data_IF_306144733419
#
_entry.id   IF_306144733419
#
_cell.length_a   1.000
_cell.length_b   1.000
_cell.length_c   1.000
_cell.angle_alpha   90.00
_cell.angle_beta   90.00
_cell.angle_gamma   90.00
#
_symmetry.space_group_name_H-M   'P 1'
#
loop_
_entity.id
_entity.type
_entity.pdbx_description
1 polymer ?
#
# COMPACT_ATOMS: atom_id res chain seq x y z
N UNK A 1 -1.56 -2.98 -9.27
CA UNK A 1 -2.54 -2.59 -8.98
C UNK A 1 -2.73 -2.65 -7.81
N UNK A 2 -3.79 -2.01 -6.77
CA UNK A 2 -3.76 -2.24 -5.16
C UNK A 2 -5.28 -2.20 -4.98
N UNK A 3 -5.77 -3.16 -4.16
CA UNK A 3 -7.36 -3.96 -3.93
C UNK A 3 -7.06 -3.67 -2.68
N UNK A 4 -8.01 -2.97 -1.63
CA UNK A 4 -7.64 -2.31 -0.64
C UNK A 4 -9.07 -3.38 -0.07
N UNK A 5 -9.22 -4.67 0.34
CA UNK A 5 -10.28 -4.87 1.05
C UNK A 5 -10.63 -4.78 2.58
N UNK A 6 -11.74 -5.28 3.06
CA UNK A 6 -12.09 -5.11 4.60
C UNK A 6 -11.20 -6.29 5.49
N UNK A 7 -10.57 -7.41 4.60
CA UNK A 7 -10.04 -8.40 5.18
C UNK A 7 -8.85 -8.80 5.06
N UNK A 8 -8.57 -8.34 3.85
CA UNK A 8 -7.26 -7.92 3.17
C UNK A 8 -6.95 -7.29 2.28
N UNK A 9 -5.46 -7.16 2.12
CA UNK A 9 -5.33 -5.88 0.76
C UNK A 9 -4.14 -7.01 0.28
N UNK A 10 -4.50 -6.49 -0.71
CA UNK A 10 -4.13 -7.33 -2.49
C UNK A 10 -3.04 -6.60 -3.28
N UNK A 11 -2.26 -6.99 -3.37
CA UNK A 11 -0.90 -5.64 -4.07
C UNK A 11 -0.57 -6.54 -5.82
N UNK A 12 -0.77 -6.05 -6.87
CA UNK A 12 -0.44 -6.72 -8.67
C UNK A 12 0.71 -6.25 -8.54
N UNK A 13 2.13 -6.65 -8.89
CA UNK A 13 3.04 -5.84 -10.16
C UNK A 13 3.39 -6.50 -11.38
N UNK A 14 3.41 -5.82 -12.58
CA UNK A 14 3.89 -6.18 -14.02
C UNK A 14 4.98 -5.77 -14.30
N UNK A 15 6.25 -6.38 -13.98
CA UNK A 15 7.30 -5.32 -14.24
C UNK A 15 8.44 -6.23 -14.19
N UNK A 16 9.63 -6.06 -14.59
CA UNK A 16 11.17 -7.06 -14.42
C UNK A 16 11.63 -7.16 -13.17
N UNK A 17 11.43 -5.57 -12.67
CA UNK A 17 11.87 -5.11 -11.07
C UNK A 17 13.41 -5.77 -10.85
N UNK A 18 14.52 -5.41 -12.12
CA UNK A 18 15.61 -5.81 -11.74
C UNK A 18 16.70 -4.44 -11.42
N UNK A 19 17.72 -4.49 -11.10
CA UNK A 19 18.43 -3.42 -10.52
C UNK A 19 18.77 -2.39 -11.55
N UNK A 20 18.49 -1.01 -11.57
CA UNK A 20 18.42 -0.14 -12.87
C UNK A 20 19.88 0.56 -12.93
N UNK A 21 20.45 0.01 -11.40
CA UNK A 21 21.99 1.16 -11.52
C UNK A 21 23.21 0.19 -11.45
N UNK A 22 24.23 0.07 -12.46
CA UNK A 22 25.44 -0.93 -12.35
C UNK A 22 25.76 -0.73 -11.12
N UNK A 23 25.66 -0.10 -10.15
CA UNK A 23 26.48 -0.55 -8.56
C UNK A 23 25.75 -1.65 -7.70
N UNK A 24 24.22 -1.57 -7.98
CA UNK A 24 23.60 -2.43 -6.91
C UNK A 24 23.64 -3.81 -8.04
N UNK A 25 23.57 -4.47 -6.72
CA UNK A 25 23.68 -6.55 -7.04
C UNK A 25 22.25 -6.49 -6.96
N UNK A 26 21.70 -7.98 -7.49
CA UNK A 26 19.88 -8.74 -6.57
C UNK A 26 20.68 -9.53 -5.77
N UNK A 27 20.15 -9.51 -4.79
CA UNK A 27 20.09 -10.19 -3.66
C UNK A 27 18.94 -10.87 -3.61
N UNK A 28 19.16 -12.65 -3.67
CA UNK A 28 18.20 -13.73 -4.28
C UNK A 28 17.79 -14.03 -5.38
N UNK A 29 16.75 -14.56 -5.58
CA UNK A 29 16.28 -15.24 -6.49
C UNK A 29 15.77 -14.03 -7.48
N UNK A 30 15.55 -13.89 -9.08
CA UNK A 30 14.95 -12.84 -9.55
C UNK A 30 13.40 -13.04 -9.34
N UNK A 31 12.32 -12.02 -8.91
CA UNK A 31 10.85 -12.19 -9.02
C UNK A 31 10.45 -12.36 -10.30
N UNK A 32 9.33 -13.06 -10.17
CA UNK A 32 8.32 -13.44 -12.02
C UNK A 32 8.19 -12.14 -12.32
N UNK A 33 7.85 -11.74 -13.43
CA UNK A 33 7.31 -10.56 -13.86
C UNK A 33 6.13 -10.12 -13.59
N UNK A 34 4.63 -10.75 -13.42
CA UNK A 34 3.48 -10.67 -12.69
C UNK A 34 3.42 -11.30 -11.24
N UNK A 35 3.59 -10.52 -10.51
CA UNK A 35 3.67 -10.98 -8.87
C UNK A 35 2.43 -10.31 -8.03
N UNK A 36 1.79 -11.30 -7.56
CA UNK A 36 0.93 -10.84 -6.65
C UNK A 36 1.24 -11.62 -5.30
N UNK A 37 0.99 -9.90 -4.15
CA UNK A 37 0.72 -10.82 -2.38
C UNK A 37 -0.28 -10.22 -2.52
N UNK A 38 -0.92 -11.58 -1.07
CA UNK A 38 -2.17 -10.98 -0.18
C UNK A 38 -1.37 -10.34 1.29
N UNK A 39 -2.01 -9.33 1.63
CA UNK A 39 -1.61 -9.20 2.91
C UNK A 39 -2.87 -9.27 3.75
N UNK A 40 -2.92 -10.51 4.43
CA UNK A 40 -4.27 -11.38 4.66
C UNK A 40 -4.11 -10.73 6.50
N UNK A 41 -3.01 -9.94 6.91
CA UNK A 41 -3.38 -9.10 8.13
C UNK A 41 -3.74 -7.54 8.17
N UNK A 42 -3.35 -7.02 7.10
CA UNK A 42 -4.08 -5.68 6.49
C UNK A 42 -5.32 -5.45 5.65
N UNK A 43 -6.61 -5.35 6.45
CA UNK A 43 -7.74 -4.83 5.85
C UNK A 43 -8.46 -3.63 6.53
N UNK A 44 -9.50 -3.19 6.25
CA UNK A 44 -10.43 -1.88 6.80
C UNK A 44 -11.14 -2.24 7.60
N UNK A 45 -11.55 -3.36 7.91
CA UNK A 45 -12.41 -3.84 9.08
C UNK A 45 -12.13 -5.35 9.65
N UNK A 46 -11.96 -6.38 8.94
CA UNK A 46 -11.92 -7.72 10.03
C UNK A 46 -10.26 -7.90 10.06
N UNK A 47 -9.49 -7.24 9.26
CA UNK A 47 -8.11 -7.09 9.42
C UNK A 47 -7.29 -5.59 10.16
N UNK A 48 -8.18 -5.15 11.01
CA UNK A 48 -8.07 -3.41 11.49
C UNK A 48 -6.57 -3.51 11.97
N UNK A 49 -6.72 -4.35 13.01
CA UNK A 49 -5.68 -4.13 14.36
C UNK A 49 -4.38 -4.02 13.12
N UNK A 50 -4.52 -4.99 12.26
CA UNK A 50 -2.59 -5.29 11.86
C UNK A 50 -2.34 -4.22 11.09
N UNK A 51 -3.12 -3.04 10.61
CA UNK A 51 -2.62 -2.02 10.36
C UNK A 51 -1.90 -1.27 11.55
N UNK A 52 -2.42 -1.34 12.43
CA UNK A 52 -1.89 -0.48 13.85
C UNK A 52 -0.44 -1.63 14.20
N UNK A 53 -0.90 -2.81 13.86
CA UNK A 53 0.72 -3.55 14.74
C UNK A 53 1.51 -3.10 13.76
N UNK A 54 1.43 -3.08 12.48
CA UNK A 54 2.52 -3.29 11.13
C UNK A 54 3.27 -1.68 11.21
N UNK A 55 2.17 -0.57 11.96
CA UNK A 55 2.37 0.88 11.74
C UNK A 55 2.67 1.55 12.91
N UNK A 56 1.96 1.66 14.29
CA UNK A 56 1.39 2.23 15.47
C UNK A 56 0.45 3.36 15.45
N UNK A 57 -0.22 3.27 17.00
CA UNK A 57 -1.41 4.32 16.95
C UNK A 57 -1.07 5.77 16.83
N UNK A 58 0.33 6.12 16.89
CA UNK A 58 0.75 7.32 16.57
C UNK A 58 0.26 8.25 15.21
N UNK A 59 0.42 7.15 14.45
CA UNK A 59 0.78 7.70 13.03
C UNK A 59 -0.79 7.49 12.80
N UNK A 60 -1.95 6.70 13.29
CA UNK A 60 -3.07 6.42 13.06
C UNK A 60 -3.44 8.20 13.48
N UNK A 61 -3.18 8.63 14.77
CA UNK A 61 -3.79 10.01 15.28
C UNK A 61 -2.72 10.56 14.40
N UNK A 62 -1.53 10.89 14.35
CA UNK A 62 -1.22 12.21 13.67
C UNK A 62 -1.83 12.17 11.74
N UNK A 63 -2.48 10.87 11.23
CA UNK A 63 -2.61 11.12 10.17
C UNK A 63 -4.23 11.70 10.02
N UNK A 64 -5.52 10.94 11.45
CA UNK A 64 -6.86 10.77 10.85
C UNK A 64 -6.72 12.91 12.08
N UNK A 65 -5.87 12.83 12.91
CA UNK A 65 -5.57 14.20 13.70
C UNK A 65 -6.71 14.17 14.84
N UNK A 66 -6.83 12.79 15.12
CA UNK A 66 -8.00 12.47 16.45
C UNK A 66 -6.71 12.46 17.56
N UNK A 67 -7.00 12.07 19.17
CA UNK A 67 -6.08 11.02 19.57
C UNK A 67 -5.71 10.12 19.39
N UNK A 68 -4.86 9.66 20.32
CA UNK A 68 -4.42 7.88 20.23
C UNK A 68 -5.99 7.13 20.68
N UNK A 69 -5.87 7.64 21.72
CA UNK A 69 -7.30 6.86 23.13
C UNK A 69 -8.35 6.45 21.94
N UNK A 70 -8.85 8.07 21.13
CA UNK A 70 -9.45 7.93 20.31
C UNK A 70 -10.15 7.44 18.90
N UNK A 71 -8.80 7.00 18.35
CA UNK A 71 -8.31 6.02 17.61
C UNK A 71 -8.51 4.22 18.13
N UNK A 72 -8.14 3.94 19.04
CA UNK A 72 -8.52 3.10 19.88
C UNK A 72 -9.58 2.58 19.75
N UNK A 73 -10.47 3.55 20.52
CA UNK A 73 -11.83 3.55 20.49
C UNK A 73 -12.63 3.36 19.34
N UNK A 74 -12.06 3.99 18.53
CA UNK A 74 -12.69 3.26 17.14
C UNK A 74 -12.62 2.24 16.52
N UNK A 75 -11.40 2.23 16.41
CA UNK A 75 -10.47 0.83 15.89
C UNK A 75 -11.54 -0.17 16.22
N UNK A 76 -11.42 -0.28 17.80
CA UNK A 76 -12.23 -1.29 18.85
C UNK A 76 -13.77 -1.77 17.84
N UNK A 77 -14.46 -0.49 17.85
CA UNK A 77 -15.54 -0.48 17.61
C UNK A 77 -15.48 -0.47 16.39
N UNK A 78 -14.90 -1.01 15.70
CA UNK A 78 -14.89 -1.02 13.70
C UNK A 78 -14.29 -2.61 13.69
N UNK A 79 -13.88 -3.25 14.65
CA UNK A 79 -13.46 -4.38 14.67
C UNK A 79 -14.30 -5.32 14.90
N UNK A 80 -15.52 -5.30 15.45
CA UNK A 80 -17.02 -5.93 15.89
C UNK A 80 -17.91 -5.53 14.70
N UNK A 81 -17.91 -4.25 14.71
CA UNK A 81 -19.07 -3.72 13.45
C UNK A 81 -18.53 -3.31 12.68
N UNK A 82 -18.20 -4.52 11.90
CA UNK A 82 -17.07 -4.52 10.56
C UNK A 82 -18.47 -4.02 9.12
N UNK A 83 -19.68 -3.47 9.11
CA UNK A 83 -20.68 -2.84 8.29
C UNK A 83 -20.64 -1.45 8.07
N UNK A 84 -19.96 -1.43 9.39
CA UNK A 84 -20.30 0.35 9.74
C UNK A 84 -19.19 1.51 8.45
N UNK A 85 -19.43 2.44 8.14
CA UNK A 85 -18.89 3.14 6.99
C UNK A 85 -19.50 4.15 7.14
N UNK A 86 -18.38 5.26 7.29
CA UNK A 86 -18.63 6.60 7.40
C UNK A 86 -19.57 7.20 6.37
N UNK A 87 -20.52 8.05 7.17
CA UNK A 87 -21.61 8.60 6.22
C UNK A 87 -20.88 10.49 6.17
N UNK A 88 -21.92 11.15 5.40
CA UNK A 88 -21.60 12.19 5.02
C UNK A 88 -21.38 13.41 6.18
N UNK A 89 -21.94 12.82 7.51
CA UNK A 89 -21.78 13.69 8.53
C UNK A 89 -20.95 13.23 10.00
N UNK A 90 -20.15 12.08 9.61
CA UNK A 90 -19.32 11.62 10.27
C UNK A 90 -17.79 11.94 10.07
N UNK A 91 -17.41 13.15 10.61
CA UNK A 91 -15.92 13.65 9.78
C UNK A 91 -14.46 12.97 11.04
N UNK A 92 -15.17 12.03 11.94
CA UNK A 92 -14.14 11.31 13.10
C UNK A 92 -13.92 10.28 12.10
N UNK A 93 -15.50 9.51 11.87
CA UNK A 93 -14.86 7.66 11.36
C UNK A 93 -14.54 8.36 9.34
N UNK A 94 -14.61 9.61 8.79
CA UNK A 94 -13.99 9.56 7.79
C UNK A 94 -12.54 9.85 7.84
N UNK A 95 -12.17 10.67 8.51
CA UNK A 95 -10.98 10.85 9.33
C UNK A 95 -9.99 9.45 9.74
N UNK A 96 -10.60 8.79 11.09
CA UNK A 96 -10.25 7.68 10.55
C UNK A 96 -9.98 6.64 9.86
N UNK A 97 -11.34 6.07 8.90
CA UNK A 97 -10.96 5.38 7.66
C UNK A 97 -9.74 5.64 6.60
N UNK A 98 -9.85 7.40 6.41
CA UNK A 98 -8.37 7.67 5.69
C UNK A 98 -7.37 7.78 5.75
N UNK A 99 -6.89 7.91 7.83
CA UNK A 99 -5.37 7.32 8.42
C UNK A 99 -5.32 6.02 7.69
N UNK A 100 -6.55 4.95 8.54
CA UNK A 100 -6.45 3.38 8.17
C UNK A 100 -5.91 3.00 6.57
N UNK A 101 -6.64 3.39 6.06
CA UNK A 101 -6.77 3.19 4.40
C UNK A 101 -5.17 3.36 3.89
N UNK A 102 -5.06 4.73 4.04
CA UNK A 102 -3.35 5.40 3.75
C UNK A 102 -2.02 4.36 4.31
N UNK A 103 -2.28 4.37 5.29
CA UNK A 103 -1.24 3.63 6.58
C UNK A 103 -1.35 1.73 5.83
N UNK A 104 -2.77 0.80 5.39
CA UNK A 104 -2.51 -0.17 4.96
C UNK A 104 -2.05 -0.04 3.48
N UNK A 105 -2.57 1.04 2.28
CA UNK A 105 -1.88 1.07 1.28
C UNK A 105 -0.08 0.97 1.50
N UNK A 106 0.32 1.85 2.33
CA UNK A 106 1.73 1.99 2.51
C UNK A 106 2.54 0.95 2.81
N UNK A 107 2.23 0.00 3.90
CA UNK A 107 2.36 -0.91 4.53
C UNK A 107 2.51 -2.11 3.24
N UNK A 108 1.35 -2.17 2.68
CA UNK A 108 1.25 -3.51 1.35
C UNK A 108 1.57 -3.13 0.12
N UNK A 109 2.27 -1.97 0.01
CA UNK A 109 2.88 -1.78 -1.20
C UNK A 109 4.29 -1.59 -0.77
N UNK A 110 5.02 -1.17 0.31
CA UNK A 110 5.98 -1.43 1.06
C UNK A 110 6.54 -2.85 1.51
N UNK A 111 5.76 -3.82 1.79
CA UNK A 111 6.22 -5.48 1.70
C UNK A 111 6.07 -6.06 0.75
N UNK A 112 5.28 -5.30 -0.50
CA UNK A 112 5.21 -6.04 -2.01
C UNK A 112 6.49 -5.50 -2.96
N UNK A 113 7.16 -3.83 -2.57
CA UNK A 113 8.08 -4.07 -3.40
C UNK A 113 9.36 -4.28 -2.67
N UNK A 114 10.31 -3.69 -3.16
CA UNK A 114 11.81 -4.65 -2.48
C UNK A 114 12.34 -3.06 -1.89
N UNK A 115 13.28 -2.96 -1.49
CA UNK A 115 14.57 -2.39 -0.91
C UNK A 115 15.35 -2.33 -1.30
N UNK A 116 16.70 -0.93 -0.80
CA UNK A 116 17.96 -1.41 -1.61
C UNK A 116 18.69 -1.58 0.01
N UNK A 117 19.48 -2.49 0.52
CA UNK A 117 20.42 -2.45 1.53
C UNK A 117 21.96 -1.77 1.33
N UNK A 118 22.56 -1.12 2.25
CA UNK A 118 23.41 -0.55 1.80
C UNK A 118 25.04 -1.10 2.43
N UNK A 119 26.09 -1.53 1.63
CA UNK A 119 27.24 -2.21 2.08
C UNK A 119 28.14 -1.54 1.84
N UNK A 120 29.58 -1.41 2.63
CA UNK A 120 30.84 -0.91 2.34
C UNK A 120 31.78 -1.85 2.31
N UNK A 121 32.20 -1.63 0.98
CA UNK A 121 33.21 -2.48 0.55
C UNK A 121 34.97 -1.26 0.13
N UNK A 122 36.02 -2.12 0.11
CA UNK A 122 37.42 -1.52 -0.30
C UNK A 122 36.94 -0.85 -1.22
N UNK A 123 36.04 -0.82 -2.33
CA UNK A 123 36.01 -0.06 -3.36
C UNK A 123 34.88 0.86 -3.37
N UNK A 124 34.62 1.32 -2.33
CA UNK A 124 33.32 2.27 -1.99
C UNK A 124 31.75 1.89 -1.32
N UNK A 125 31.09 2.78 -0.95
CA UNK A 125 29.84 2.02 -1.35
C UNK A 125 29.06 1.65 -2.22
N UNK A 126 28.41 0.34 -1.93
CA UNK A 126 27.70 -0.48 -3.04
C UNK A 126 26.16 -0.79 -2.61
N UNK A 127 25.06 -1.09 -3.03
CA UNK A 127 24.27 -1.64 -2.80
C UNK A 127 23.53 -2.85 -3.60
N UNK A 128 22.84 -3.98 -2.62
CA UNK A 128 22.28 -4.59 -3.20
C UNK A 128 20.39 -4.64 -2.79
N UNK A 129 19.71 -4.78 -3.80
CA UNK A 129 18.44 -5.05 -4.02
C UNK A 129 18.19 -6.55 -3.64
N UNK A 130 16.85 -6.09 -2.58
CA UNK A 130 16.52 -6.91 -2.25
C UNK A 130 14.91 -6.93 -2.32
N UNK A 131 14.30 -7.75 -3.31
CA UNK A 131 13.00 -7.61 -3.87
C UNK A 131 12.86 -6.95 -5.30
N UNK A 132 11.58 -6.52 -5.60
CA UNK A 132 11.60 -6.02 -6.89
C UNK A 132 11.83 -4.74 -7.25
N UNK A 133 11.91 -4.25 -7.87
CA UNK A 133 12.37 -2.57 -8.36
C UNK A 133 11.31 -1.94 -9.11
N UNK A 134 10.24 -1.10 -8.25
CA UNK A 134 9.17 -0.86 -9.11
C UNK A 134 9.02 0.75 -8.97
N UNK A 135 10.08 1.21 -9.15
CA UNK A 135 10.82 3.10 -8.92
C UNK A 135 10.23 3.12 -10.61
N UNK A 136 10.28 2.01 -11.51
CA UNK A 136 9.98 2.76 -13.27
C UNK A 136 8.36 2.67 -13.30
N UNK A 137 7.89 2.28 -12.50
CA UNK A 137 6.29 1.63 -12.84
C UNK A 137 5.96 3.06 -12.90
N UNK A 138 4.97 3.73 -14.02
CA UNK A 138 4.36 4.55 -14.19
C UNK A 138 2.84 5.15 -14.05
N UNK A 139 1.91 3.78 -13.93
CA UNK A 139 0.92 3.47 -13.57
C UNK A 139 0.75 2.60 -11.64
N UNK A 140 -0.68 3.46 -11.48
CA UNK A 140 -0.69 2.65 -10.03
C UNK A 140 -2.43 2.69 -10.30
N UNK A 141 -3.07 1.11 -10.34
CA UNK A 141 -4.66 1.31 -10.58
C UNK A 141 -4.58 0.76 -9.01
N UNK A 142 -6.04 2.18 -8.31
CA UNK A 142 -6.72 1.67 -7.13
C UNK A 142 -7.75 0.71 -7.30
N UNK A 143 -8.10 0.31 -6.51
CA UNK A 143 -9.70 -0.42 -5.90
C UNK A 143 -10.25 -0.69 -4.78
N UNK A 144 -11.13 -1.01 -4.48
CA UNK A 144 -11.44 -1.66 -3.12
C UNK A 144 -12.77 -0.37 -2.54
N UNK A 145 -13.77 -1.34 -1.69
CA UNK A 145 -14.51 -0.57 -0.83
C UNK A 145 -13.99 0.98 -0.79
N UNK A 146 -13.28 1.21 0.24
CA UNK A 146 -12.79 2.08 1.32
C UNK A 146 -11.74 3.18 -0.14
N UNK A 147 -11.56 2.96 -1.20
CA UNK A 147 -10.78 3.40 -2.17
C UNK A 147 -12.01 4.01 -2.48
N UNK A 148 -12.73 3.34 -3.56
CA UNK A 148 -13.66 3.76 -4.86
C UNK A 148 -14.87 4.87 -4.20
N UNK A 149 -15.68 4.65 -2.73
CA UNK A 149 -16.61 5.63 -2.37
C UNK A 149 -15.73 6.90 -1.41
N UNK A 150 -14.39 6.80 -0.81
CA UNK A 150 -14.27 8.22 -0.36
C UNK A 150 -13.93 9.24 -1.36
N UNK A 151 -14.06 10.47 -0.77
CA UNK A 151 -13.63 12.22 -1.59
C UNK A 151 -12.08 11.97 -1.79
N UNK A 152 -11.11 11.63 -1.07
CA UNK A 152 -9.71 11.19 -1.17
C UNK A 152 -9.10 9.98 -0.99
N UNK A 153 -9.83 9.54 -2.53
CA UNK A 153 -9.02 8.78 -3.15
C UNK A 153 -7.69 8.46 -3.54
N UNK A 154 -7.08 9.99 -4.09
CA UNK A 154 -5.61 10.63 -4.76
C UNK A 154 -4.80 10.84 -3.59
N UNK A 155 -5.21 10.88 -2.09
CA UNK A 155 -4.75 11.21 -1.28
C UNK A 155 -4.15 9.62 -0.97
N UNK A 156 -4.82 9.45 -0.67
CA UNK A 156 -4.66 7.93 0.33
C UNK A 156 -3.72 6.97 -0.49
N UNK A 157 -4.14 6.79 -1.88
CA UNK A 157 -3.44 6.19 -3.24
C UNK A 157 -1.98 7.09 -3.59
N UNK A 158 -1.82 8.54 -3.02
CA UNK A 158 -0.36 8.58 -3.11
C UNK A 158 0.42 8.00 -2.09
N UNK A 159 0.43 7.31 -0.41
CA UNK A 159 0.97 6.25 0.08
C UNK A 159 1.60 4.92 -0.53
N UNK A 160 0.40 4.72 -2.34
CA UNK A 160 1.80 3.59 -2.46
C UNK A 160 2.75 4.29 -3.30
N UNK A 161 3.01 5.34 -3.54
CA UNK A 161 4.12 6.10 -4.09
C UNK A 161 5.35 6.36 -3.04
N UNK A 162 6.54 6.20 -3.55
CA UNK A 162 7.99 6.48 -3.36
C UNK A 162 7.69 8.08 -2.58
N UNK A 163 8.21 7.79 -0.77
CA UNK A 163 8.54 8.32 -0.26
C UNK A 163 9.92 8.95 0.12
N UNK A 164 10.16 10.48 0.11
CA UNK A 164 11.91 10.46 0.42
C UNK A 164 12.50 10.22 1.59
N UNK A 165 11.27 10.03 3.10
CA UNK A 165 11.55 10.27 4.25
C UNK A 165 12.16 8.77 3.83
N UNK A 166 11.69 7.56 2.66
CA UNK A 166 12.39 5.72 2.83
C UNK A 166 13.04 6.05 1.75
N UNK A 167 14.33 6.37 1.48
CA UNK A 167 14.88 6.89 0.29
C UNK A 167 15.47 5.33 0.00
N UNK A 168 15.55 4.36 0.52
CA UNK A 168 15.97 3.11 0.28
C UNK A 168 14.55 1.99 -0.45
N UNK A 169 13.50 2.24 -0.02
CA UNK A 169 11.92 1.99 -0.65
C UNK A 169 12.65 1.69 -2.19
N UNK A 170 12.13 1.10 -3.11
CA UNK A 170 11.88 0.59 -4.43
C UNK A 170 10.43 0.72 -4.94
N UNK A 171 9.29 1.95 -4.08
CA UNK A 171 8.14 1.78 -4.65
C UNK A 171 8.09 2.96 -5.83
N UNK A 172 7.03 2.93 -6.79
CA UNK A 172 6.76 3.70 -7.77
C UNK A 172 7.29 4.93 -7.31
N UNK A 173 8.45 6.01 -8.38
CA UNK A 173 8.82 7.14 -8.22
C UNK A 173 7.65 8.33 -8.74
N UNK A 174 7.25 7.80 -9.62
CA UNK A 174 6.56 8.78 -10.66
C UNK A 174 5.16 7.90 -11.45
N UNK A 175 4.05 8.03 -10.85
CA UNK A 175 3.42 6.78 -11.42
C UNK A 175 1.64 7.69 -11.62
N UNK A 176 0.92 7.61 -12.56
CA UNK A 176 -0.31 7.66 -12.52
C UNK A 176 -0.76 6.84 -11.77
N UNK A 177 -1.93 7.43 -10.70
CA UNK A 177 -2.81 7.37 -10.18
C UNK A 177 -4.11 6.81 -11.19
N UNK A 178 -4.32 5.73 -11.58
CA UNK A 178 -5.94 5.55 -11.77
C UNK A 178 -7.25 4.68 -10.95
N UNK A 179 -8.31 4.80 -10.79
CA UNK A 179 -9.46 4.44 -9.59
C UNK A 179 -10.18 3.07 -10.32
N UNK A 180 -10.18 1.83 -10.52
CA UNK A 180 -11.41 1.10 -10.84
C UNK A 180 -12.55 1.04 -10.05
N UNK A 181 -13.41 2.14 -10.50
CA UNK A 181 -14.85 2.42 -9.71
C UNK A 181 -15.78 1.80 -9.97
N UNK A 182 -15.52 0.70 -11.29
CA UNK A 182 -16.93 -0.16 -11.45
C UNK A 182 -16.13 -1.75 -11.66
N UNK A 183 -15.28 -1.99 -10.59
CA UNK A 183 -14.60 -3.27 -10.12
C UNK A 183 -14.62 -4.32 -11.38
N UNK A 184 -14.29 -3.89 -13.05
CA UNK A 184 -14.58 -4.46 -13.88
C UNK A 184 -12.91 -4.59 -14.77
N UNK A 185 -11.94 -4.13 -13.57
CA UNK A 185 -10.41 -4.66 -14.00
C UNK A 185 -10.42 -6.38 -14.29
N UNK A 186 -10.96 -7.25 -13.04
CA UNK A 186 -10.46 -8.34 -13.49
C UNK A 186 -11.56 -9.10 -14.21
N UNK A 187 -12.60 -8.70 -14.45
CA UNK A 187 -13.84 -9.08 -15.80
C UNK A 187 -13.13 -9.06 -17.11
N UNK A 188 -12.11 -7.42 -17.37
CA UNK A 188 -11.46 -7.11 -18.71
C UNK A 188 -10.29 -7.87 -18.35
N UNK A 189 -9.73 -8.32 -17.32
CA UNK A 189 -8.52 -9.20 -17.60
C UNK A 189 -8.50 -10.76 -18.85
N UNK A 190 -9.58 -11.47 -17.89
CA UNK A 190 -10.27 -12.51 -18.59
C UNK A 190 -10.36 -12.36 -19.71
N UNK A 191 -11.44 -11.15 -20.32
CA UNK A 191 -11.46 -11.11 -21.30
C UNK A 191 -10.27 -10.43 -22.58
N UNK A 192 -9.22 -10.39 -21.84
CA UNK A 192 -8.50 -10.07 -22.79
C UNK A 192 -7.25 -11.63 -23.15
N UNK A 193 -7.40 -12.50 -22.46
CA UNK A 193 -6.66 -13.80 -22.82
C UNK A 193 -7.81 -14.34 -24.11
N UNK A 194 -8.61 -14.28 -24.14
CA UNK A 194 -9.73 -14.83 -25.13
C UNK A 194 -9.72 -13.95 -26.82
#
# INVERSE_FOLDING_TARGET
GVDLGGATTDIYSMSFGLPTTGMTALKGLREEYAKRTVEGDIGMRYSIHGIVDATDIARVSELSGLSEQRCKELIDYLSVHTDVVPKDDDDELEALDYALASLAIEVAVTRHAGHLEQYYSPMGISYMQIGKDLTAVKTVIVTGGALIHTKRTAQIASHALFNPLDAFSLKPKEAQVLVDRKYILAAMGILSTE
#
